data_IF_694159446048
#
_entry.id   IF_694159446048
#
_cell.length_a   1.000
_cell.length_b   1.000
_cell.length_c   1.000
_cell.angle_alpha   90.00
_cell.angle_beta   90.00
_cell.angle_gamma   90.00
#
_symmetry.space_group_name_H-M   'P 1'
#
loop_
_entity.id
_entity.type
_entity.pdbx_description
1 polymer ?
#
# COMPACT_ATOMS: atom_id res chain seq x y z
N UNK A 1 -11.09 45.18 41.88
CA UNK A 1 -9.85 44.98 40.99
C UNK A 1 -9.61 43.18 41.12
N UNK A 2 -9.85 42.84 42.49
CA UNK A 2 -9.44 41.54 43.08
C UNK A 2 -10.40 40.23 42.20
N UNK A 3 -11.61 40.70 42.47
CA UNK A 3 -12.71 40.10 41.87
C UNK A 3 -12.67 39.66 40.32
N UNK A 4 -11.85 39.99 39.37
CA UNK A 4 -11.76 40.03 38.11
C UNK A 4 -10.53 39.39 37.31
N UNK A 5 -9.43 39.49 38.46
CA UNK A 5 -7.87 38.68 37.96
C UNK A 5 -8.08 36.92 38.54
N UNK A 6 -9.18 36.93 39.41
CA UNK A 6 -9.76 35.40 39.79
C UNK A 6 -10.21 34.44 38.50
N UNK A 7 -11.32 35.44 37.87
CA UNK A 7 -12.44 34.75 36.83
C UNK A 7 -11.33 34.30 36.06
N UNK A 8 -10.49 35.90 35.36
CA UNK A 8 -9.52 35.30 34.20
C UNK A 8 -8.64 34.40 34.09
N UNK A 9 -8.16 34.12 35.45
CA UNK A 9 -6.81 32.73 35.67
C UNK A 9 -7.92 31.37 35.54
N UNK A 10 -9.03 31.46 36.09
CA UNK A 10 -9.86 30.02 35.66
C UNK A 10 -10.09 29.73 34.72
N UNK A 11 -10.57 30.64 33.85
CA UNK A 11 -10.83 30.62 32.42
C UNK A 11 -9.87 30.36 31.76
N UNK A 12 -8.66 31.19 31.63
CA UNK A 12 -7.54 30.83 31.52
C UNK A 12 -6.96 29.56 31.65
N UNK A 13 -6.66 29.07 32.57
CA UNK A 13 -6.58 27.51 33.35
C UNK A 13 -7.43 26.35 32.36
N UNK A 14 -8.94 26.94 32.19
CA UNK A 14 -9.68 26.09 31.87
C UNK A 14 -9.50 25.67 29.65
N UNK A 15 -9.19 26.94 29.42
CA UNK A 15 -8.43 27.53 28.40
C UNK A 15 -7.30 26.68 27.73
N UNK A 16 -6.31 26.13 29.20
CA UNK A 16 -5.17 25.69 28.84
C UNK A 16 -5.18 24.40 29.10
N UNK A 17 -6.38 23.87 29.43
CA UNK A 17 -6.39 22.21 30.04
C UNK A 17 -7.03 21.53 29.10
N UNK A 18 -8.15 22.33 28.09
CA UNK A 18 -9.36 21.90 27.07
C UNK A 18 -7.89 21.93 25.80
N UNK A 19 -7.16 22.90 26.00
CA UNK A 19 -6.30 23.09 24.86
C UNK A 19 -5.11 21.85 24.73
N UNK A 20 -4.89 21.01 26.05
CA UNK A 20 -3.95 19.96 25.74
C UNK A 20 -4.88 18.72 25.81
N UNK A 21 -5.94 18.82 25.55
CA UNK A 21 -6.79 17.67 26.04
C UNK A 21 -6.93 17.47 24.62
N UNK A 22 -7.03 18.73 23.86
CA UNK A 22 -7.80 18.80 22.40
C UNK A 22 -6.41 18.37 21.65
N UNK A 23 -5.31 18.21 21.83
CA UNK A 23 -4.05 17.60 20.89
C UNK A 23 -3.80 16.34 21.49
N UNK A 24 -4.69 15.67 22.56
CA UNK A 24 -4.80 14.02 22.88
C UNK A 24 -6.05 13.35 21.70
N UNK A 25 -6.58 14.15 21.34
CA UNK A 25 -7.57 13.51 19.58
C UNK A 25 -6.98 13.67 18.38
N UNK A 26 -5.75 13.56 18.30
CA UNK A 26 -4.83 13.02 17.14
C UNK A 26 -5.14 12.07 16.76
N UNK A 27 -6.47 11.70 16.24
CA UNK A 27 -6.73 10.63 14.89
C UNK A 27 -6.59 9.46 15.65
N UNK A 28 -6.94 8.98 17.34
CA UNK A 28 -7.56 7.94 17.46
C UNK A 28 -8.27 6.35 17.28
N UNK A 29 -8.69 6.49 15.76
CA UNK A 29 -9.24 5.65 14.87
C UNK A 29 -8.60 5.39 13.66
N UNK A 30 -9.18 4.26 13.51
CA UNK A 30 -8.58 3.72 12.07
C UNK A 30 -8.27 4.81 10.99
N UNK A 31 -7.25 4.84 10.38
CA UNK A 31 -6.88 5.58 8.56
C UNK A 31 -6.73 4.81 7.58
N UNK A 32 -7.61 5.43 6.49
CA UNK A 32 -7.71 5.08 5.00
C UNK A 32 -6.43 5.52 4.78
N UNK A 33 -5.54 4.70 4.18
CA UNK A 33 -4.69 5.54 3.19
C UNK A 33 -4.94 4.79 2.08
N UNK A 34 -4.69 5.57 0.56
CA UNK A 34 -4.07 5.16 -0.67
C UNK A 34 -3.06 5.73 -1.02
N UNK A 35 -2.35 4.10 -1.55
CA UNK A 35 -1.11 4.31 -1.62
C UNK A 35 -0.96 3.92 -2.91
N UNK A 36 -0.09 4.79 -4.38
CA UNK A 36 -0.37 4.68 -5.69
C UNK A 36 1.35 4.09 -5.79
N UNK A 37 1.53 3.54 -7.04
CA UNK A 37 2.82 3.31 -7.78
C UNK A 37 2.58 2.63 -8.88
N UNK A 38 3.67 3.17 -9.82
CA UNK A 38 3.87 2.78 -11.31
C UNK A 38 5.18 1.91 -11.82
N UNK A 39 4.70 0.85 -11.63
CA UNK A 39 6.05 0.14 -11.76
C UNK A 39 6.77 0.87 -13.53
N UNK A 40 8.36 0.26 -13.18
CA UNK A 40 9.05 0.81 -14.05
C UNK A 40 8.86 -0.19 -14.91
N UNK A 41 8.23 -0.27 -16.56
CA UNK A 41 8.21 -1.51 -17.35
C UNK A 41 9.62 -1.08 -18.47
N UNK A 42 10.39 -2.04 -18.63
CA UNK A 42 11.22 -1.65 -19.87
C UNK A 42 11.49 -2.94 -20.73
N UNK A 43 10.69 -3.86 -21.10
CA UNK A 43 10.64 -4.67 -22.09
C UNK A 43 9.44 -4.70 -23.03
N UNK A 44 9.13 -6.17 -23.81
CA UNK A 44 8.20 -5.96 -24.95
C UNK A 44 7.11 -7.21 -24.14
N UNK A 45 6.23 -8.35 -24.82
CA UNK A 45 5.33 -9.29 -24.33
C UNK A 45 6.26 -9.93 -23.05
N UNK A 46 4.82 -9.94 -21.53
CA UNK A 46 5.60 -10.93 -21.02
C UNK A 46 4.58 -12.66 -21.01
N UNK A 47 5.17 -13.41 -20.34
CA UNK A 47 4.07 -14.59 -20.53
C UNK A 47 3.56 -14.77 -18.85
N UNK A 48 2.45 -15.99 -18.85
CA UNK A 48 2.15 -16.27 -17.45
C UNK A 48 3.49 -16.59 -16.60
N UNK A 49 3.19 -15.88 -15.55
CA UNK A 49 4.41 -16.47 -14.60
C UNK A 49 5.71 -15.49 -14.42
N UNK A 50 5.63 -14.26 -15.15
CA UNK A 50 6.52 -13.67 -15.58
C UNK A 50 6.36 -12.05 -14.57
N UNK A 51 7.38 -11.43 -13.99
CA UNK A 51 7.08 -10.42 -13.02
C UNK A 51 6.86 -8.88 -13.93
N UNK A 52 6.17 -8.31 -13.46
CA UNK A 52 5.73 -6.70 -13.93
C UNK A 52 6.74 -5.87 -13.01
N UNK A 53 7.56 -5.13 -13.59
CA UNK A 53 8.22 -3.96 -12.88
C UNK A 53 9.84 -4.85 -13.18
N UNK A 54 10.54 -3.38 -12.22
CA UNK A 54 12.09 -4.28 -12.56
C UNK A 54 12.69 -4.23 -11.23
N UNK A 55 11.54 -4.29 -10.15
CA UNK A 55 12.01 -4.22 -8.78
C UNK A 55 10.97 -4.31 -8.01
N UNK A 56 10.71 -4.49 -6.85
CA UNK A 56 9.58 -4.89 -5.66
C UNK A 56 9.31 -3.34 -5.98
N UNK A 57 7.72 -3.07 -5.63
CA UNK A 57 6.90 -1.94 -5.33
C UNK A 57 7.46 -1.38 -3.99
N UNK A 58 7.61 -0.55 -3.92
CA UNK A 58 7.60 -0.29 -2.31
C UNK A 58 6.57 1.03 -2.24
N UNK A 59 5.83 0.60 -0.98
CA UNK A 59 4.43 1.11 -0.48
C UNK A 59 4.34 1.85 0.70
N UNK A 60 4.75 2.84 0.90
CA UNK A 60 4.95 4.27 1.86
C UNK A 60 4.23 4.66 2.01
N UNK A 61 3.83 5.69 3.00
CA UNK A 61 3.95 5.15 4.55
C UNK A 61 2.79 3.88 4.41
N UNK A 62 3.02 2.56 4.64
CA UNK A 62 1.40 2.15 5.01
C UNK A 62 1.15 1.90 6.08
N UNK A 63 1.56 2.15 7.55
CA UNK A 63 1.42 2.64 8.61
C UNK A 63 2.00 4.00 9.06
N UNK A 64 1.29 4.41 9.75
CA UNK A 64 1.76 5.85 10.78
C UNK A 64 2.76 5.05 11.53
N UNK A 65 4.48 5.46 11.33
CA UNK A 65 5.22 5.14 11.89
C UNK A 65 5.55 6.11 13.48
N UNK A 66 4.71 5.74 14.65
CA UNK A 66 4.64 5.51 15.82
C UNK A 66 6.06 4.56 16.52
N UNK A 67 6.95 5.35 16.06
CA UNK A 67 8.44 4.25 16.19
C UNK A 67 8.70 4.07 17.86
N UNK A 68 7.58 3.21 18.51
CA UNK A 68 7.88 2.52 19.75
C UNK A 68 6.64 0.75 19.87
N UNK A 69 5.73 1.14 19.05
CA UNK A 69 5.47 -0.06 18.95
C UNK A 69 5.23 -0.88 17.48
N UNK A 70 5.47 -2.07 17.29
CA UNK A 70 4.91 -2.99 16.22
C UNK A 70 3.72 -2.50 15.37
N UNK A 71 3.38 -2.16 14.05
CA UNK A 71 2.80 -1.02 13.77
C UNK A 71 1.68 -2.47 12.70
N UNK A 72 0.64 -2.24 12.51
CA UNK A 72 -0.42 -2.90 11.97
C UNK A 72 -1.36 -2.07 11.10
N UNK A 73 -1.86 -3.15 9.92
CA UNK A 73 -3.42 -2.62 9.55
C UNK A 73 -3.68 -3.98 8.30
N UNK A 74 -4.41 -2.97 7.87
CA UNK A 74 -5.78 -4.14 6.88
C UNK A 74 -5.25 -3.54 5.37
N UNK A 75 -4.94 -4.74 4.74
CA UNK A 75 -5.48 -4.29 3.06
C UNK A 75 -6.58 -4.45 2.79
N UNK A 76 -7.12 -3.53 2.12
CA UNK A 76 -8.80 -3.13 2.10
C UNK A 76 -8.92 -3.94 0.51
N UNK A 77 -8.28 -2.94 -0.28
CA UNK A 77 -8.34 -3.13 -1.60
C UNK A 77 -7.17 -2.72 -2.54
N UNK A 78 -7.21 -3.53 -3.82
CA UNK A 78 -6.32 -3.43 -4.93
C UNK A 78 -7.42 -2.78 -6.10
N UNK A 79 -6.56 -1.48 -7.08
CA UNK A 79 -7.54 -1.53 -8.12
C UNK A 79 -5.45 -0.97 -8.86
N UNK A 80 -5.92 -1.79 -10.29
CA UNK A 80 -4.89 -1.37 -11.05
C UNK A 80 -5.60 -0.94 -12.37
N UNK A 81 -4.93 0.58 -12.80
CA UNK A 81 -5.15 1.08 -13.85
C UNK A 81 -4.45 0.78 -14.65
N UNK A 82 -5.03 0.28 -16.00
CA UNK A 82 -4.11 -0.16 -17.49
C UNK A 82 -4.06 0.22 -18.57
N UNK A 83 -3.31 1.17 -19.04
CA UNK A 83 -3.40 2.63 -19.90
C UNK A 83 -3.08 2.07 -21.31
N UNK A 84 -2.96 0.65 -21.19
CA UNK A 84 -2.94 -0.23 -22.70
C UNK A 84 -3.92 -1.17 -23.17
N UNK A 85 -4.62 -1.37 -22.10
CA UNK A 85 -6.26 -1.89 -22.31
C UNK A 85 -6.08 -3.25 -22.54
N UNK A 86 -4.92 -3.82 -22.07
CA UNK A 86 -4.61 -5.47 -22.05
C UNK A 86 -5.13 -6.44 -21.20
N UNK A 87 -5.89 -5.94 -20.11
CA UNK A 87 -6.79 -6.26 -19.89
C UNK A 87 -6.75 -7.72 -18.58
N UNK A 88 -4.93 -8.09 -18.97
CA UNK A 88 -4.60 -9.73 -18.45
C UNK A 88 -4.87 -9.47 -16.92
N UNK A 89 -5.01 -10.77 -16.52
CA UNK A 89 -5.41 -11.46 -14.98
C UNK A 89 -4.44 -10.50 -14.57
N UNK A 90 -3.29 -10.63 -13.39
CA UNK A 90 -2.71 -9.73 -12.79
C UNK A 90 -2.51 -10.14 -10.97
N UNK A 91 -1.35 -10.88 -10.70
CA UNK A 91 -1.40 -11.15 -9.10
C UNK A 91 -0.84 -10.35 -8.32
N UNK A 92 -1.24 -9.80 -7.21
CA UNK A 92 -0.02 -8.33 -6.45
C UNK A 92 -0.03 -9.34 -5.59
N UNK A 93 1.41 -9.22 -5.38
CA UNK A 93 2.20 -10.44 -4.01
C UNK A 93 2.68 -8.84 -2.97
N UNK A 94 2.10 -8.98 -2.03
CA UNK A 94 2.57 -8.31 -1.02
C UNK A 94 3.31 -9.05 0.34
N UNK A 95 4.34 -8.27 0.47
CA UNK A 95 5.14 -8.54 1.45
C UNK A 95 5.54 -7.88 3.04
N UNK A 96 5.95 -8.00 3.71
CA UNK A 96 5.81 -7.04 5.43
C UNK A 96 7.37 -7.23 5.74
N UNK A 97 8.50 -7.67 4.91
CA UNK A 97 9.80 -6.96 4.57
C UNK A 97 10.00 -7.19 3.25
N UNK A 98 11.56 -6.56 3.12
CA UNK A 98 12.01 -6.76 1.72
C UNK A 98 12.27 -7.51 1.01
N UNK A 99 11.54 -8.21 0.39
CA UNK A 99 12.22 -9.70 -0.39
C UNK A 99 14.16 -9.91 -0.61
N UNK A 100 14.44 -10.69 -0.15
CA UNK A 100 15.99 -11.04 -0.18
C UNK A 100 16.17 -11.70 -1.44
N UNK A 101 15.66 -11.47 -2.51
CA UNK A 101 15.81 -12.11 -3.72
C UNK A 101 16.35 -11.11 -4.46
N UNK A 102 17.51 -11.04 -5.14
CA UNK A 102 18.12 -9.71 -6.26
C UNK A 102 17.42 -10.40 -7.35
N UNK A 103 16.86 -11.25 -8.08
CA UNK A 103 16.67 -12.14 -9.15
C UNK A 103 14.83 -11.01 -9.65
N UNK A 104 14.66 -9.81 -8.78
CA UNK A 104 13.13 -9.36 -9.32
C UNK A 104 13.90 -8.19 -10.48
N UNK A 105 13.49 -8.94 -11.35
CA UNK A 105 13.34 -8.42 -12.93
C UNK A 105 12.14 -8.62 -14.03
N UNK A 106 12.23 -7.06 -14.43
CA UNK A 106 11.45 -7.09 -15.18
C UNK A 106 10.97 -8.28 -16.29
N UNK A 107 9.76 -8.83 -16.83
CA UNK A 107 10.16 -9.97 -17.89
C UNK A 107 10.64 -11.08 -17.72
N UNK A 108 10.90 -11.54 -16.13
CA UNK A 108 11.43 -13.05 -15.32
C UNK A 108 10.75 -13.42 -15.17
N UNK A 109 10.69 -14.94 -14.64
CA UNK A 109 9.50 -15.42 -13.67
C UNK A 109 10.22 -15.34 -12.55
N UNK A 110 8.72 -14.90 -11.91
CA UNK A 110 8.34 -15.19 -10.44
C UNK A 110 9.14 -16.47 -9.83
N UNK A 111 10.01 -16.36 -8.73
CA UNK A 111 10.78 -16.98 -7.85
C UNK A 111 10.77 -16.19 -6.87
N UNK A 112 10.06 -16.76 -5.74
CA UNK A 112 10.55 -15.94 -4.88
C UNK A 112 11.75 -17.08 -3.99
N UNK A 113 12.39 -17.08 -2.91
CA UNK A 113 13.07 -17.59 -2.04
C UNK A 113 11.98 -18.50 -0.80
N UNK A 114 12.34 -19.35 -0.27
CA UNK A 114 11.52 -19.77 0.84
C UNK A 114 11.41 -18.43 2.10
N UNK A 115 12.58 -18.18 2.48
CA UNK A 115 12.84 -16.62 3.39
C UNK A 115 11.77 -15.54 2.58
N UNK A 116 11.72 -15.52 2.05
CA UNK A 116 10.94 -14.57 0.77
C UNK A 116 9.24 -14.33 1.45
N UNK A 117 9.14 -16.14 1.02
CA UNK A 117 7.54 -16.52 1.34
C UNK A 117 7.11 -16.06 3.01
N UNK A 118 8.00 -16.38 3.62
CA UNK A 118 8.34 -16.43 5.10
C UNK A 118 7.79 -14.74 5.66
N UNK A 119 7.87 -13.64 4.31
CA UNK A 119 7.69 -12.52 4.67
C UNK A 119 6.46 -12.44 3.69
N UNK A 120 5.52 -13.40 3.51
CA UNK A 120 4.00 -12.71 2.68
C UNK A 120 2.85 -12.81 3.28
N UNK A 121 2.71 -11.52 2.72
CA UNK A 121 1.26 -10.98 4.15
C UNK A 121 0.01 -11.93 3.08
N UNK A 122 -0.06 -12.06 1.48
CA UNK A 122 -0.97 -12.89 0.71
C UNK A 122 -0.99 -12.09 -0.43
N UNK A 123 -1.70 -12.82 -1.12
CA UNK A 123 -1.78 -12.27 -2.70
C UNK A 123 -3.56 -11.82 -3.21
N UNK A 124 -3.41 -10.75 -3.67
CA UNK A 124 -4.31 -10.27 -4.43
C UNK A 124 -4.41 -10.60 -6.06
N UNK A 125 -5.55 -11.10 -6.70
CA UNK A 125 -5.26 -11.78 -8.18
C UNK A 125 -6.56 -10.81 -8.25
N UNK A 126 -6.20 -9.76 -9.94
CA UNK A 126 -6.80 -8.86 -10.39
C UNK A 126 -7.22 -9.63 -11.26
N UNK A 127 -8.72 -10.07 -11.59
CA UNK A 127 -9.21 -10.67 -12.24
C UNK A 127 -10.56 -9.70 -13.02
N UNK A 128 -11.34 -8.77 -12.44
CA UNK A 128 -12.43 -8.28 -12.64
C UNK A 128 -11.94 -6.63 -13.52
N UNK A 129 -11.71 -6.88 -14.65
CA UNK A 129 -11.28 -5.79 -15.09
C UNK A 129 -12.42 -4.94 -15.68
N UNK A 130 -12.57 -3.93 -16.30
CA UNK A 130 -13.78 -3.06 -16.94
C UNK A 130 -12.96 -2.01 -17.95
N UNK A 131 -13.18 -2.63 -19.22
CA UNK A 131 -12.70 -1.58 -20.52
C UNK A 131 -13.20 -0.59 -20.59
N UNK A 132 -12.01 0.08 -21.07
CA UNK A 132 -12.64 1.16 -21.94
C UNK A 132 -12.22 1.44 -23.17
N UNK A 133 -12.47 2.28 -24.17
CA UNK A 133 -11.70 3.04 -25.61
C UNK A 133 -10.49 1.98 -25.72
N UNK A 134 -9.18 3.27 -24.61
CA UNK A 134 -7.79 2.75 -24.61
C UNK A 134 -7.33 2.86 -23.59
N UNK A 135 -8.34 2.34 -22.45
CA UNK A 135 -7.38 1.93 -20.99
C UNK A 135 -8.57 0.84 -20.28
N UNK A 136 -8.12 -0.09 -18.79
CA UNK A 136 -8.92 -0.40 -18.50
C UNK A 136 -8.39 -0.46 -17.13
N UNK A 137 -9.64 -0.70 -16.35
CA UNK A 137 -9.55 -1.12 -14.54
C UNK A 137 -9.79 -2.04 -14.50
N UNK A 138 -8.64 -2.70 -13.44
CA UNK A 138 -8.90 -3.87 -12.95
C UNK A 138 -9.00 -3.61 -10.95
N UNK A 139 -10.12 -4.31 -10.93
CA UNK A 139 -10.10 -4.32 -8.76
C UNK A 139 -10.06 -5.72 -8.26
N UNK A 140 -9.90 -5.52 -7.33
CA UNK A 140 -10.33 -6.52 -5.88
C UNK A 140 -10.34 -5.56 -4.77
N UNK A 141 -11.49 -5.79 -4.55
CA UNK A 141 -12.39 -4.89 -2.90
C UNK A 141 -12.60 -6.33 -1.55
N UNK A 142 -12.61 -5.70 -0.55
CA UNK A 142 -13.17 -6.49 0.46
C UNK A 142 -11.66 -7.45 0.79
N UNK A 143 -10.75 -7.27 0.32
CA UNK A 143 -9.43 -8.28 1.01
C UNK A 143 -9.21 -8.70 2.27
N UNK A 144 -9.57 -7.79 3.07
CA UNK A 144 -9.24 -8.34 4.48
C UNK A 144 -8.05 -8.39 4.72
N UNK A 145 -6.78 -8.37 4.17
CA UNK A 145 -5.74 -8.74 4.58
C UNK A 145 -4.44 -8.18 6.01
N UNK A 146 -4.72 -8.42 6.91
CA UNK A 146 -3.57 -7.83 8.01
C UNK A 146 -2.35 -8.29 7.95
N UNK A 147 -2.31 -7.09 8.45
CA UNK A 147 -0.25 -7.31 7.97
C UNK A 147 0.23 -6.87 9.30
N UNK A 148 1.85 -7.00 9.47
CA UNK A 148 2.47 -6.70 11.10
C UNK A 148 3.91 -6.16 10.13
N UNK A 149 3.95 -5.13 10.41
CA UNK A 149 5.28 -4.56 10.25
C UNK A 149 6.20 -4.46 11.45
N UNK A 150 7.57 -4.78 11.02
CA UNK A 150 8.63 -5.05 11.98
C UNK A 150 9.27 -3.42 12.76
N UNK A 151 9.83 -3.51 13.46
CA UNK A 151 9.70 -2.51 14.74
C UNK A 151 10.52 -1.35 13.88
N UNK A 152 9.80 0.02 13.66
CA UNK A 152 10.63 1.05 12.80
C UNK A 152 10.54 0.61 10.77
N UNK A 153 9.34 -0.33 10.60
CA UNK A 153 9.33 -0.27 9.68
C UNK A 153 7.77 0.11 9.39
N UNK A 154 7.86 0.68 7.97
CA UNK A 154 6.51 1.87 7.70
C UNK A 154 6.08 1.58 6.48
N UNK A 155 7.05 -0.05 5.66
CA UNK A 155 6.93 -0.01 4.27
C UNK A 155 6.41 -1.18 4.25
N UNK A 156 5.29 -1.58 3.10
CA UNK A 156 5.05 -2.78 2.99
C UNK A 156 5.48 -2.91 1.43
N UNK A 157 5.85 -4.20 0.89
CA UNK A 157 6.85 -4.37 -0.56
C UNK A 157 5.14 -5.52 -1.13
N UNK A 158 5.42 -4.68 -2.44
CA UNK A 158 4.50 -5.38 -3.36
C UNK A 158 5.22 -6.13 -4.93
N UNK A 159 4.82 -6.76 -5.21
CA UNK A 159 5.72 -7.74 -6.80
C UNK A 159 3.75 -8.16 -7.08
N UNK A 160 4.30 -7.43 -8.58
CA UNK A 160 3.17 -7.51 -9.92
C UNK A 160 3.85 -9.21 -10.69
N UNK A 161 2.95 -9.87 -10.72
CA UNK A 161 3.04 -11.27 -11.30
C UNK A 161 1.99 -11.63 -12.56
N UNK A 162 2.42 -11.58 -14.17
CA UNK A 162 1.35 -11.21 -15.75
C UNK A 162 0.85 -12.94 -15.34
N UNK A 163 -0.55 -12.78 -15.58
CA UNK A 163 -0.89 -14.20 -15.87
C UNK A 163 -1.19 -14.41 -16.89
N UNK A 164 -0.83 -14.11 -18.00
CA UNK A 164 -0.89 -13.95 -19.54
C UNK A 164 0.27 -13.43 -20.57
N UNK A 165 0.10 -13.18 -21.84
CA UNK A 165 1.24 -11.98 -22.94
C UNK A 165 0.91 -10.85 -22.88
N UNK A 166 0.02 -10.04 -22.39
CA UNK A 166 0.23 -8.85 -22.35
C UNK A 166 1.55 -7.87 -22.82
N UNK A 167 1.46 -6.34 -23.10
CA UNK A 167 2.80 -5.90 -23.38
C UNK A 167 2.24 -4.29 -23.14
N UNK A 168 3.18 -3.87 -22.46
CA UNK A 168 2.52 -2.55 -21.76
C UNK A 168 3.84 -1.41 -22.08
N UNK A 169 3.40 -0.41 -22.47
CA UNK A 169 4.25 0.91 -22.31
C UNK A 169 5.03 1.07 -20.63
N UNK A 170 5.97 1.93 -20.78
CA UNK A 170 7.15 1.90 -19.94
C UNK A 170 6.07 2.38 -18.14
N UNK A 171 5.06 3.17 -18.56
CA UNK A 171 4.05 3.64 -17.65
C UNK A 171 3.04 3.20 -17.49
N UNK A 172 2.85 2.01 -18.16
CA UNK A 172 1.64 1.83 -18.75
C UNK A 172 0.11 1.25 -17.67
N UNK A 173 1.19 0.71 -16.51
CA UNK A 173 0.57 0.42 -15.56
C UNK A 173 0.39 1.12 -14.24
N UNK A 174 -0.80 1.24 -13.08
CA UNK A 174 -0.29 1.73 -12.37
C UNK A 174 -1.35 1.05 -10.91
N UNK A 175 -0.70 0.51 -9.92
CA UNK A 175 -1.05 0.15 -9.11
C UNK A 175 -1.53 1.11 -7.67
N UNK A 176 -2.67 0.87 -7.25
CA UNK A 176 -3.14 1.35 -5.99
C UNK A 176 -3.88 0.37 -4.87
N UNK A 177 -3.37 0.75 -4.14
CA UNK A 177 -3.60 0.10 -2.24
C UNK A 177 -4.25 0.66 -1.81
N UNK A 178 -5.42 0.17 -0.81
CA UNK A 178 -6.31 1.15 0.07
C UNK A 178 -5.32 0.62 1.71
N UNK A 179 -5.45 0.97 2.09
CA UNK A 179 -4.75 0.26 3.44
C UNK A 179 -6.03 1.37 4.73
N UNK A 180 -6.72 0.49 5.71
CA UNK A 180 -7.27 0.72 6.93
C UNK A 180 -5.97 0.31 8.07
N UNK A 181 -4.96 1.66 8.37
CA UNK A 181 -4.12 2.02 9.07
C UNK A 181 -4.48 1.88 10.59
N UNK A 182 -3.87 1.15 11.48
CA UNK A 182 -4.51 1.44 12.81
C UNK A 182 -3.70 2.55 13.48
#
# INVERSE_FOLDING_TARGET
MKRWISVALVVLALVLAVSRETVALERTGSYLVVLTSTPTINTGAYATGDLIGSSEISLTPAVLGNGVTVASGVIQSVVIIDEDAQEVQIDVYFFDAEPSNTTFTDNSAFAPTDADLDALIGVASVTDWKSQSTNSMGQVLNLGMPFELAVSSTTIYAVLVSRGAPTYAATGLTLRVAIFQD
#
